data_IF_642427495316
#
_entry.id   IF_642427495316
#
_cell.length_a   1.000
_cell.length_b   1.000
_cell.length_c   1.000
_cell.angle_alpha   90.00
_cell.angle_beta   90.00
_cell.angle_gamma   90.00
#
_symmetry.space_group_name_H-M   'P 1'
#
loop_
_entity.id
_entity.type
_entity.pdbx_description
1 polymer ?
#
# COMPACT_ATOMS: atom_id res chain seq x y z
N UNK A 1 12.87 -18.81 1.37
CA UNK A 1 13.49 -17.34 1.79
C UNK A 1 14.80 -17.10 0.00
N UNK A 2 15.72 -18.03 0.19
CA UNK A 2 16.51 -18.00 -0.89
C UNK A 2 16.26 -17.85 -2.18
N UNK A 3 14.92 -18.38 -2.56
CA UNK A 3 14.37 -18.47 -3.85
C UNK A 3 13.71 -17.19 -4.37
N UNK A 4 13.00 -16.32 -3.48
CA UNK A 4 12.48 -15.01 -3.69
C UNK A 4 13.71 -14.03 -3.60
N UNK A 5 14.68 -14.34 -2.65
CA UNK A 5 16.01 -13.09 -3.64
C UNK A 5 16.55 -13.14 -4.38
N UNK A 6 16.40 -14.36 -4.91
CA UNK A 6 16.92 -14.74 -6.25
C UNK A 6 16.35 -14.65 -7.21
N UNK A 7 14.71 -14.61 -7.29
CA UNK A 7 14.14 -14.28 -8.44
C UNK A 7 14.06 -12.79 -8.00
N UNK A 8 13.41 -12.30 -6.93
CA UNK A 8 13.93 -10.58 -7.17
C UNK A 8 15.20 -9.67 -7.78
N UNK A 9 16.12 -10.77 -7.84
CA UNK A 9 17.53 -10.30 -8.12
C UNK A 9 18.75 -9.23 -7.34
N UNK A 10 19.60 -8.47 -7.85
CA UNK A 10 20.25 -7.50 -6.95
C UNK A 10 19.52 -6.02 -7.05
N UNK A 11 19.29 -5.32 -6.16
CA UNK A 11 18.61 -4.01 -6.16
C UNK A 11 19.76 -2.92 -6.28
N UNK A 12 19.59 -2.43 -7.67
CA UNK A 12 20.54 -0.96 -7.56
C UNK A 12 20.25 0.21 -6.60
N UNK A 13 21.59 0.20 -5.94
CA UNK A 13 21.59 1.28 -4.89
C UNK A 13 21.83 2.85 -5.05
N UNK A 14 22.27 2.90 -6.67
CA UNK A 14 22.43 4.21 -7.07
C UNK A 14 21.18 5.17 -7.24
N UNK A 15 19.78 4.36 -7.08
CA UNK A 15 18.65 4.78 -7.48
C UNK A 15 18.00 4.90 -6.17
N UNK A 16 18.45 4.75 -4.75
CA UNK A 16 17.82 4.93 -3.80
C UNK A 16 17.98 6.45 -2.73
N UNK A 17 18.08 7.26 -3.34
CA UNK A 17 18.03 8.19 -3.12
C UNK A 17 16.11 9.01 -3.49
N UNK A 18 15.54 8.22 -4.59
CA UNK A 18 14.28 8.55 -4.82
C UNK A 18 13.28 7.87 -3.71
N UNK A 19 13.78 6.28 -3.49
CA UNK A 19 13.06 6.11 -2.26
C UNK A 19 13.21 6.33 -0.90
N UNK A 20 14.55 7.01 -0.70
CA UNK A 20 14.62 7.80 0.61
C UNK A 20 13.90 8.88 0.38
N UNK A 21 13.44 9.61 -0.49
CA UNK A 21 12.87 10.92 -0.73
C UNK A 21 11.29 10.62 -0.72
N UNK A 22 10.27 9.56 -1.23
CA UNK A 22 9.24 9.32 -0.89
C UNK A 22 9.05 9.07 0.34
N UNK A 23 9.60 7.84 0.98
CA UNK A 23 9.60 7.68 2.85
C UNK A 23 9.62 8.58 3.26
N UNK A 24 10.61 9.35 3.45
CA UNK A 24 11.20 10.78 4.02
C UNK A 24 9.31 11.75 4.30
N UNK A 25 8.92 12.11 3.27
CA UNK A 25 7.83 12.47 2.42
C UNK A 25 6.50 11.45 3.10
N UNK A 26 6.50 9.93 3.36
CA UNK A 26 5.18 9.23 4.24
C UNK A 26 5.68 9.92 5.39
N UNK A 27 6.87 9.53 5.99
CA UNK A 27 7.08 9.29 7.70
C UNK A 27 6.52 10.92 8.15
N UNK A 28 7.37 11.81 7.29
CA UNK A 28 7.05 13.43 7.86
C UNK A 28 5.47 13.67 7.90
N UNK A 29 4.53 12.95 6.93
CA UNK A 29 3.53 13.34 7.17
C UNK A 29 2.51 12.56 8.02
N UNK A 30 2.95 11.00 8.02
CA UNK A 30 2.43 10.39 8.86
C UNK A 30 2.80 10.70 10.46
N UNK A 31 3.75 11.30 11.22
CA UNK A 31 4.32 12.41 12.02
C UNK A 31 3.23 13.27 12.22
N UNK A 32 2.80 13.55 11.33
CA UNK A 32 2.19 14.89 11.11
C UNK A 32 0.58 14.86 11.20
N UNK A 33 0.28 13.63 10.91
CA UNK A 33 -1.48 13.28 10.61
C UNK A 33 -2.15 12.17 10.91
N UNK A 34 -0.93 11.11 11.32
CA UNK A 34 -1.40 9.78 11.87
C UNK A 34 -1.10 9.69 13.56
N UNK A 35 0.05 10.29 13.72
CA UNK A 35 0.62 9.84 14.65
C UNK A 35 0.28 11.05 16.31
N UNK A 36 -0.30 12.14 15.46
CA UNK A 36 -1.60 12.63 16.94
C UNK A 36 -2.89 11.94 17.46
N UNK A 37 -3.03 10.78 16.27
CA UNK A 37 -3.85 9.98 16.49
C UNK A 37 -3.77 9.23 17.18
N UNK A 38 -2.92 8.46 16.78
CA UNK A 38 -1.88 7.21 17.22
C UNK A 38 -2.06 7.90 19.32
N UNK A 39 -1.41 8.81 19.59
CA UNK A 39 -1.18 9.68 20.38
C UNK A 39 -2.37 9.97 22.03
N UNK A 40 -3.49 10.53 20.83
CA UNK A 40 -4.85 10.44 21.45
C UNK A 40 -5.71 8.93 21.63
N UNK A 41 -5.68 8.31 20.93
CA UNK A 41 -7.02 7.15 20.82
C UNK A 41 -6.36 5.81 21.18
N UNK A 42 -4.68 5.97 20.91
CA UNK A 42 -4.22 4.43 21.22
C UNK A 42 -2.28 4.73 21.68
N UNK A 43 -2.25 5.52 22.54
CA UNK A 43 -0.99 6.05 23.13
C UNK A 43 -0.06 4.82 23.54
N UNK A 44 -0.38 3.47 23.92
CA UNK A 44 0.21 2.36 24.24
C UNK A 44 0.93 1.70 22.97
N UNK A 45 0.43 1.95 21.95
CA UNK A 45 0.60 1.00 20.39
C UNK A 45 2.18 1.95 20.19
N UNK A 46 2.33 2.39 20.97
CA UNK A 46 4.13 3.14 20.50
C UNK A 46 5.04 2.53 20.87
N UNK A 47 4.86 2.14 22.51
CA UNK A 47 5.79 0.56 22.64
C UNK A 47 5.82 -0.35 22.42
N UNK A 48 4.78 -0.68 21.46
CA UNK A 48 4.55 -2.16 21.09
C UNK A 48 5.09 -2.55 19.90
N UNK A 49 5.12 -3.63 19.18
CA UNK A 49 5.63 -4.00 18.32
C UNK A 49 4.89 -4.17 17.16
N UNK A 50 3.10 -3.58 17.34
CA UNK A 50 2.36 -3.37 16.27
C UNK A 50 2.82 -1.60 15.86
N UNK A 51 3.09 -1.01 16.83
CA UNK A 51 2.91 0.38 16.55
C UNK A 51 4.90 0.57 15.35
N UNK A 52 5.72 -0.03 15.50
CA UNK A 52 6.51 -0.34 14.45
C UNK A 52 5.98 -0.90 13.16
N UNK A 53 5.08 -2.01 13.50
CA UNK A 53 4.91 -2.40 12.19
C UNK A 53 3.57 -1.45 11.44
N UNK A 54 2.95 -0.95 12.09
CA UNK A 54 2.18 0.22 11.91
C UNK A 54 2.72 1.16 10.90
N UNK A 55 3.56 1.65 11.46
CA UNK A 55 4.91 2.99 10.85
C UNK A 55 5.02 2.29 9.60
N UNK A 56 5.57 1.19 9.41
CA UNK A 56 6.55 0.28 8.63
C UNK A 56 5.32 0.35 7.71
N UNK A 57 4.41 -0.67 7.70
CA UNK A 57 2.91 -0.67 6.56
C UNK A 57 2.62 0.73 5.64
N UNK A 58 2.29 1.63 6.53
CA UNK A 58 1.65 3.28 6.41
C UNK A 58 3.01 3.59 5.61
N UNK A 59 4.72 3.63 5.82
CA UNK A 59 5.08 4.48 5.16
C UNK A 59 5.80 3.87 3.81
N UNK A 60 6.16 2.66 4.58
CA UNK A 60 7.03 1.95 3.08
C UNK A 60 6.23 0.80 2.42
N UNK A 61 5.21 0.59 2.77
CA UNK A 61 4.65 -0.42 2.00
C UNK A 61 3.99 0.46 1.57
N UNK A 62 2.32 0.92 2.13
CA UNK A 62 0.91 0.98 1.50
C UNK A 62 1.05 2.47 0.59
N UNK A 63 1.96 3.58 1.37
CA UNK A 63 2.22 4.49 0.51
C UNK A 63 3.30 4.79 -0.51
N UNK A 64 4.24 3.92 -0.83
CA UNK A 64 4.61 3.55 -1.66
C UNK A 64 4.20 3.56 -3.01
N UNK A 65 2.82 3.14 -3.34
CA UNK A 65 2.00 3.35 -4.14
C UNK A 65 1.58 4.04 -5.19
N UNK A 66 0.77 4.69 -4.22
CA UNK A 66 0.21 6.06 -4.36
C UNK A 66 1.37 7.20 -4.71
N UNK A 67 2.39 6.66 -4.26
CA UNK A 67 3.52 7.84 -4.86
C UNK A 67 4.20 7.51 -5.65
N UNK A 68 4.46 6.29 -6.45
CA UNK A 68 4.80 5.37 -7.90
C UNK A 68 4.02 6.14 -8.63
N UNK A 69 2.78 5.83 -8.59
CA UNK A 69 1.92 6.41 -8.98
C UNK A 69 1.78 8.13 -9.68
N UNK A 70 2.11 8.64 -8.91
CA UNK A 70 2.64 9.89 -9.09
C UNK A 70 3.46 10.14 -9.79
N UNK A 71 4.31 9.57 -9.84
CA UNK A 71 5.35 9.62 -10.67
C UNK A 71 5.34 9.02 -12.47
N UNK A 72 4.56 7.84 -11.86
CA UNK A 72 4.65 7.27 -13.71
C UNK A 72 3.78 7.41 -14.36
N UNK A 73 2.04 8.29 -13.62
CA UNK A 73 0.94 8.09 -14.41
C UNK A 73 1.10 9.09 -15.69
N UNK A 74 0.28 9.03 -16.56
CA UNK A 74 -0.24 10.03 -17.86
C UNK A 74 -0.05 11.50 -17.14
N UNK A 75 -1.27 11.57 -16.43
CA UNK A 75 -1.73 12.54 -15.58
C UNK A 75 -1.15 13.09 -14.66
N UNK A 76 -0.01 12.72 -14.26
CA UNK A 76 0.82 13.01 -13.20
C UNK A 76 0.86 14.48 -12.83
N UNK A 77 1.31 15.08 -11.48
CA UNK A 77 1.23 16.92 -11.29
C UNK A 77 2.36 17.88 -11.81
N UNK A 78 2.08 18.69 -12.60
CA UNK A 78 2.63 19.65 -13.59
C UNK A 78 4.10 19.34 -12.66
N UNK A 79 4.52 19.58 -11.98
CA UNK A 79 6.08 20.06 -11.00
C UNK A 79 6.72 18.61 -11.48
N UNK A 80 6.09 17.36 -11.02
CA UNK A 80 6.59 15.93 -11.70
C UNK A 80 6.85 15.67 -13.38
N UNK A 81 5.86 16.37 -13.71
CA UNK A 81 5.46 16.25 -15.54
C UNK A 81 7.06 17.18 -15.53
N UNK A 82 7.15 17.89 -15.32
CA UNK A 82 8.32 19.18 -15.62
C UNK A 82 9.86 18.58 -15.50
N UNK A 83 9.52 17.89 -14.27
CA UNK A 83 11.41 17.19 -13.37
C UNK A 83 11.11 15.96 -14.57
N UNK A 84 10.08 15.34 -14.63
CA UNK A 84 10.43 13.89 -15.58
C UNK A 84 10.63 13.71 -17.06
N UNK A 85 10.12 15.24 -17.47
CA UNK A 85 10.52 15.25 -19.05
C UNK A 85 11.50 15.51 -19.03
N UNK A 86 12.33 16.34 -18.26
CA UNK A 86 13.42 17.17 -18.26
C UNK A 86 14.54 15.53 -18.27
N UNK A 87 14.31 14.74 -16.96
CA UNK A 87 15.41 13.46 -16.90
C UNK A 87 15.35 12.40 -17.88
N UNK A 88 13.85 12.43 -18.60
CA UNK A 88 13.55 11.29 -19.94
C UNK A 88 14.69 12.05 -21.14
N UNK A 89 14.51 13.33 -21.16
CA UNK A 89 15.56 14.08 -22.26
C UNK A 89 17.01 14.06 -22.14
N UNK A 90 17.51 13.73 -20.86
CA UNK A 90 18.98 13.87 -20.62
C UNK A 90 19.41 12.76 -19.88
N UNK A 91 20.49 12.05 -20.13
CA UNK A 91 21.15 11.04 -19.87
C UNK A 91 21.74 10.75 -18.56
N UNK A 92 21.00 11.58 -17.48
CA UNK A 92 21.77 11.78 -16.36
C UNK A 92 21.89 10.47 -15.73
N UNK A 93 23.22 10.84 -15.26
CA UNK A 93 23.16 9.58 -13.76
C UNK A 93 22.27 9.58 -12.78
N UNK A 94 21.85 7.80 -12.31
CA UNK A 94 21.01 7.94 -11.35
C UNK A 94 20.87 8.81 -9.94
N UNK A 95 21.68 9.43 -9.50
CA UNK A 95 22.10 9.71 -8.63
C UNK A 95 21.69 11.35 -8.57
N UNK A 96 21.93 11.81 -10.03
CA UNK A 96 21.25 13.38 -10.46
C UNK A 96 19.54 12.83 -10.52
N UNK A 97 19.49 12.07 -11.15
CA UNK A 97 17.64 11.68 -10.91
C UNK A 97 16.97 11.72 -10.00
N UNK A 98 17.65 10.76 -9.12
CA UNK A 98 17.23 11.04 -7.20
C UNK A 98 17.21 12.27 -7.00
N UNK A 99 18.27 12.78 -6.96
CA UNK A 99 18.58 14.23 -6.57
C UNK A 99 17.01 15.28 -7.13
N UNK A 100 17.26 15.23 -8.55
CA UNK A 100 16.08 16.00 -8.92
C UNK A 100 14.89 15.43 -8.79
N UNK A 101 14.62 14.28 -8.61
CA UNK A 101 12.95 13.56 -7.99
C UNK A 101 12.90 14.43 -6.59
N UNK A 102 14.11 14.33 -5.50
CA UNK A 102 13.66 14.88 -4.34
C UNK A 102 13.20 16.26 -4.28
N UNK A 103 14.32 17.19 -5.01
CA UNK A 103 13.79 18.57 -5.62
C UNK A 103 12.16 18.67 -5.73
N UNK A 104 12.11 17.87 -6.53
CA UNK A 104 10.94 17.60 -7.63
C UNK A 104 9.74 17.42 -5.85
N UNK A 105 9.87 16.75 -4.89
CA UNK A 105 8.94 16.31 -4.23
C UNK A 105 8.93 17.26 -2.92
N UNK A 106 10.16 17.91 -2.61
CA UNK A 106 10.15 19.45 -2.04
C UNK A 106 9.13 20.81 -2.59
N UNK A 107 9.25 20.95 -4.05
CA UNK A 107 8.79 22.07 -4.23
C UNK A 107 6.95 21.55 -4.64
N UNK A 108 7.00 20.54 -4.66
CA UNK A 108 5.06 20.08 -4.66
C UNK A 108 5.03 20.16 -3.32
N UNK A 109 5.63 19.86 -2.12
CA UNK A 109 5.05 20.09 -0.78
C UNK A 109 4.99 21.45 -0.58
N UNK A 110 5.32 22.56 -1.38
CA UNK A 110 5.27 24.10 -0.82
C UNK A 110 4.41 24.84 -2.00
N UNK A 111 3.45 23.98 -3.00
CA UNK A 111 3.07 24.78 -3.83
C UNK A 111 1.55 24.26 -4.41
N UNK A 112 1.57 23.05 -4.20
CA UNK A 112 0.04 21.66 -4.39
C UNK A 112 0.32 20.69 -3.53
N UNK A 113 -0.72 20.36 -3.47
CA UNK A 113 -0.80 18.48 -2.66
C UNK A 113 -0.94 18.13 -1.31
N UNK A 114 -0.68 19.23 -0.17
CA UNK A 114 -0.60 18.96 0.59
C UNK A 114 -1.94 17.79 1.34
N UNK A 115 -3.06 18.16 0.45
CA UNK A 115 -4.07 16.88 1.02
C UNK A 115 -4.04 16.13 0.60
N UNK A 116 -3.34 15.80 -0.78
CA UNK A 116 -2.96 14.38 -1.23
C UNK A 116 -2.18 13.49 -0.24
N UNK A 117 -1.21 14.70 -0.23
CA UNK A 117 -0.11 13.63 1.00
C UNK A 117 -0.39 13.20 2.19
N UNK A 118 -1.48 14.27 2.66
CA UNK A 118 -2.43 14.05 4.19
C UNK A 118 -3.23 12.75 3.88
N UNK A 119 -4.05 12.11 2.87
CA UNK A 119 -4.86 11.35 2.55
C UNK A 119 -3.96 10.11 2.33
N UNK A 120 -3.13 10.38 1.26
CA UNK A 120 -1.84 9.26 1.18
C UNK A 120 -1.79 8.65 2.63
N UNK A 121 -1.37 8.63 3.82
CA UNK A 121 -1.00 8.44 4.74
C UNK A 121 -1.77 7.77 5.64
N UNK A 122 -3.07 8.74 5.40
CA UNK A 122 -4.14 8.37 6.71
C UNK A 122 -4.86 6.85 6.00
N UNK A 123 -4.98 7.18 4.32
CA UNK A 123 -5.84 5.66 3.99
C UNK A 123 -4.61 4.70 4.37
N UNK A 124 -3.20 5.01 4.36
CA UNK A 124 -2.36 3.87 4.53
C UNK A 124 -2.31 3.01 5.80
N UNK A 125 -2.63 3.92 6.34
CA UNK A 125 -2.72 3.96 7.90
C UNK A 125 -3.76 2.97 8.36
N UNK A 126 -4.64 3.88 7.83
CA UNK A 126 -6.20 2.72 7.97
C UNK A 126 -6.33 1.54 7.27
N UNK A 127 -5.85 1.38 6.30
CA UNK A 127 -5.72 -0.06 5.78
C UNK A 127 -5.04 -1.22 7.17
N UNK A 128 -3.53 -0.40 7.46
CA UNK A 128 -2.72 -1.13 8.32
C UNK A 128 -3.53 -1.29 9.41
N UNK A 129 -4.17 -0.67 10.16
CA UNK A 129 -5.10 -0.39 11.32
C UNK A 129 -6.37 -1.68 11.25
N UNK A 130 -7.42 -1.27 10.42
CA UNK A 130 -8.60 -2.24 10.16
C UNK A 130 -7.89 -3.65 9.86
N UNK A 131 -6.68 -3.39 8.92
CA UNK A 131 -6.20 -5.24 9.11
C UNK A 131 -5.94 -5.87 10.70
N UNK A 132 -5.47 -5.49 11.56
CA UNK A 132 -4.77 -5.63 12.74
C UNK A 132 -5.41 -5.61 13.95
N UNK A 133 -6.66 -4.41 14.11
CA UNK A 133 -7.51 -4.50 14.63
C UNK A 133 -8.49 -5.77 14.25
N UNK A 134 -8.99 -6.15 13.30
CA UNK A 134 -9.91 -7.14 12.87
C UNK A 134 -9.47 -8.41 13.16
N UNK A 135 -8.22 -8.43 13.00
CA UNK A 135 -7.80 -10.15 12.94
C UNK A 135 -7.03 -9.96 14.39
N UNK A 136 -6.50 -9.33 15.15
CA UNK A 136 -5.83 -9.24 16.66
C UNK A 136 -6.32 -8.55 17.85
N UNK A 137 -6.96 -7.74 17.58
CA UNK A 137 -7.87 -6.82 18.28
C UNK A 137 -9.14 -7.26 19.14
N UNK A 138 -10.12 -7.89 18.05
CA UNK A 138 -11.34 -8.10 18.18
C UNK A 138 -11.42 -9.72 18.61
N UNK A 139 -11.67 -9.71 19.91
CA UNK A 139 -11.99 -11.44 20.72
C UNK A 139 -13.10 -11.89 20.89
N UNK A 140 -14.29 -11.21 19.54
CA UNK A 140 -15.95 -11.90 19.03
C UNK A 140 -15.53 -12.58 18.32
N UNK A 141 -17.04 -13.39 17.68
CA UNK A 141 -16.90 -14.40 16.72
C UNK A 141 -16.70 -13.53 15.32
N UNK A 142 -16.57 -14.74 14.56
CA UNK A 142 -16.25 -13.77 13.34
C UNK A 142 -16.90 -12.95 12.98
N UNK A 143 -18.29 -13.20 13.05
CA UNK A 143 -19.80 -12.22 12.17
C UNK A 143 -20.34 -11.34 13.23
N UNK A 144 -19.82 -11.14 14.48
CA UNK A 144 -20.11 -10.09 15.54
C UNK A 144 -18.61 -9.00 14.91
N UNK A 145 -17.22 -9.70 14.67
CA UNK A 145 -16.52 -8.74 13.93
C UNK A 145 -16.85 -8.05 13.14
N UNK A 146 -17.51 -8.54 12.06
CA UNK A 146 -17.64 -7.82 11.21
C UNK A 146 -19.09 -7.02 10.99
N UNK A 147 -20.13 -7.34 12.20
CA UNK A 147 -21.15 -6.29 11.85
C UNK A 147 -20.66 -5.25 12.68
N UNK A 148 -19.55 -4.96 13.85
CA UNK A 148 -18.98 -4.17 14.68
C UNK A 148 -18.02 -3.79 13.76
N UNK A 149 -17.16 -3.92 12.76
CA UNK A 149 -16.65 -3.01 12.09
C UNK A 149 -17.22 -2.16 11.40
N UNK A 150 -18.32 -2.56 10.34
CA UNK A 150 -19.27 -2.10 9.48
C UNK A 150 -20.05 -0.99 10.24
N UNK A 151 -20.76 -1.21 11.28
CA UNK A 151 -21.15 0.01 12.50
C UNK A 151 -20.39 0.70 13.01
N UNK A 152 -19.00 0.56 12.98
CA UNK A 152 -18.06 1.39 13.05
C UNK A 152 -17.52 2.47 12.38
N UNK A 153 -17.26 2.21 11.39
CA UNK A 153 -17.22 3.12 9.87
C UNK A 153 -18.07 3.68 9.15
N UNK A 154 -19.69 3.07 9.61
CA UNK A 154 -20.72 4.05 10.08
C UNK A 154 -21.15 4.56 10.66
N UNK A 155 -20.24 5.09 11.98
CA UNK A 155 -20.65 5.60 12.97
C UNK A 155 -21.98 5.64 14.01
N UNK A 156 -22.13 3.97 13.68
CA UNK A 156 -23.76 3.72 14.66
C UNK A 156 -22.73 2.55 15.94
N UNK A 157 -21.75 2.57 15.72
CA UNK A 157 -21.36 2.25 17.04
C UNK A 157 -20.14 2.85 17.81
N UNK A 158 -20.14 3.14 18.97
CA UNK A 158 -19.11 4.07 19.79
C UNK A 158 -17.75 2.77 20.17
N UNK A 159 -16.53 3.29 19.80
CA UNK A 159 -15.61 2.42 19.97
C UNK A 159 -15.17 1.90 21.55
N UNK A 160 -15.30 1.01 21.89
CA UNK A 160 -14.83 0.62 23.36
C UNK A 160 -13.49 -0.27 23.73
N UNK A 161 -12.75 -0.08 22.44
CA UNK A 161 -11.58 -0.51 22.68
C UNK A 161 -10.50 0.56 21.95
N UNK A 162 -9.34 0.96 22.64
CA UNK A 162 -8.02 1.54 21.72
C UNK A 162 -8.03 1.39 20.12
N UNK A 163 -8.16 0.25 20.29
CA UNK A 163 -7.70 -0.27 18.48
C UNK A 163 -9.10 0.77 17.81
N UNK A 164 -10.13 0.04 17.51
CA UNK A 164 -11.40 0.30 17.14
C UNK A 164 -11.59 1.75 17.55
N UNK A 165 -10.86 2.73 18.73
CA UNK A 165 -10.93 4.21 18.52
C UNK A 165 -10.01 4.59 17.56
N UNK A 166 -8.58 4.17 17.49
CA UNK A 166 -8.01 4.07 16.23
C UNK A 166 -8.56 4.60 14.80
N UNK A 167 -8.64 3.06 14.77
CA UNK A 167 -9.39 3.71 13.29
C UNK A 167 -10.70 4.17 13.16
N UNK A 168 -11.58 4.28 13.71
CA UNK A 168 -12.63 5.45 13.82
C UNK A 168 -12.19 6.48 13.40
N UNK A 169 -11.46 7.33 14.54
CA UNK A 169 -10.46 8.25 14.18
C UNK A 169 -9.66 8.44 12.61
N UNK A 170 -8.61 7.65 12.60
CA UNK A 170 -8.53 7.94 11.27
C UNK A 170 -9.55 7.87 9.77
N UNK A 171 -10.31 7.12 9.83
CA UNK A 171 -11.74 6.96 8.95
C UNK A 171 -12.64 8.54 9.19
N UNK A 172 -12.42 8.87 10.26
CA UNK A 172 -13.08 10.11 10.20
C UNK A 172 -12.31 11.49 9.74
N UNK A 173 -10.95 10.98 9.97
CA UNK A 173 -9.52 12.12 8.94
C UNK A 173 -9.90 11.96 7.94
N UNK A 174 -9.76 10.55 7.07
CA UNK A 174 -9.41 10.68 5.52
C UNK A 174 -10.82 11.40 4.94
N UNK A 175 -11.95 10.77 5.69
CA UNK A 175 -13.42 12.28 5.02
C UNK A 175 -13.47 13.22 5.64
N UNK A 176 -12.56 13.79 6.35
CA UNK A 176 -12.45 15.57 6.69
C UNK A 176 -12.10 16.38 5.55
N UNK A 177 -13.36 17.13 5.56
CA UNK A 177 -13.05 18.32 4.08
C UNK A 177 -12.86 17.67 2.99
N UNK A 178 -13.52 16.56 2.33
CA UNK A 178 -13.82 16.08 1.02
C UNK A 178 -14.48 17.23 0.17
N UNK A 179 -13.98 17.66 -1.15
CA UNK A 179 -15.08 17.93 -1.73
C UNK A 179 -15.73 17.41 -2.56
N UNK A 180 -16.65 17.94 -2.83
CA UNK A 180 -18.29 17.33 -3.73
C UNK A 180 -17.31 16.02 -4.62
N UNK A 181 -16.35 16.70 -6.04
CA UNK A 181 -15.60 15.66 -6.67
C UNK A 181 -14.73 14.50 -6.07
N UNK A 182 -14.61 14.17 -4.77
CA UNK A 182 -13.73 13.38 -3.90
C UNK A 182 -14.90 12.68 -2.92
N UNK A 183 -16.47 12.87 -2.71
CA UNK A 183 -17.66 11.85 -2.35
C UNK A 183 -17.63 10.89 -2.99
N UNK A 184 -17.49 10.88 -4.21
CA UNK A 184 -17.84 9.47 -5.20
C UNK A 184 -16.66 8.43 -5.45
N UNK A 185 -15.41 8.95 -5.56
CA UNK A 185 -14.04 8.34 -5.28
C UNK A 185 -13.95 7.79 -3.68
N UNK A 186 -14.62 8.20 -3.07
CA UNK A 186 -14.23 7.85 -1.26
C UNK A 186 -15.41 7.30 -1.08
N UNK A 187 -16.23 7.33 -1.51
CA UNK A 187 -17.71 6.07 -1.24
C UNK A 187 -17.56 4.77 -1.87
N UNK A 188 -16.46 5.03 -3.06
CA UNK A 188 -16.73 3.54 -4.29
C UNK A 188 -15.70 2.90 -3.43
N UNK A 189 -14.46 3.73 -2.69
CA UNK A 189 -13.33 3.14 -1.69
C UNK A 189 -14.18 2.69 -0.63
N UNK A 190 -14.78 3.22 -0.14
CA UNK A 190 -15.48 2.44 1.17
C UNK A 190 -16.49 1.50 0.98
N UNK A 191 -17.14 1.30 -0.07
CA UNK A 191 -17.76 -0.03 -0.65
C UNK A 191 -16.83 -1.07 -0.75
N UNK A 192 -15.56 -1.43 -1.10
CA UNK A 192 -14.73 -2.06 -1.31
C UNK A 192 -14.32 -2.33 0.11
N UNK A 193 -14.13 -1.20 0.79
CA UNK A 193 -13.40 -1.83 2.50
C UNK A 193 -14.58 -2.61 2.78
N UNK A 194 -15.73 -2.13 3.10
CA UNK A 194 -17.06 -2.78 3.69
C UNK A 194 -17.26 -4.53 2.68
N UNK A 195 -17.00 -4.57 1.51
CA UNK A 195 -16.84 -5.54 0.57
C UNK A 195 -15.88 -6.59 1.22
N UNK A 196 -14.54 -5.94 1.34
CA UNK A 196 -13.58 -6.86 2.10
C UNK A 196 -14.08 -7.31 3.56
N UNK A 197 -13.96 -6.36 4.26
CA UNK A 197 -14.54 -6.90 5.96
C UNK A 197 -15.61 -8.28 6.04
N UNK A 198 -16.47 -8.60 4.78
CA UNK A 198 -17.30 -9.27 4.61
C UNK A 198 -16.81 -10.42 4.14
N UNK A 199 -15.51 -10.38 3.28
CA UNK A 199 -15.29 -11.32 2.79
C UNK A 199 -14.06 -11.84 3.74
N UNK A 200 -13.55 -11.35 4.74
CA UNK A 200 -12.81 -11.67 6.33
C UNK A 200 -13.90 -12.29 6.77
N UNK A 201 -15.04 -12.18 7.07
CA UNK A 201 -15.89 -12.95 7.68
C UNK A 201 -16.24 -14.20 7.51
N UNK A 202 -16.09 -14.40 5.72
CA UNK A 202 -16.52 -15.51 5.31
C UNK A 202 -15.09 -16.50 5.41
N UNK A 203 -14.14 -16.07 5.02
CA UNK A 203 -13.21 -16.70 5.47
C UNK A 203 -12.96 -17.32 6.70
N UNK A 204 -13.07 -16.43 8.15
CA UNK A 204 -13.01 -17.05 9.46
C UNK A 204 -14.28 -18.20 9.41
N UNK A 205 -15.01 -18.00 8.80
CA UNK A 205 -16.49 -18.94 8.76
C UNK A 205 -16.22 -19.87 7.93
N UNK A 206 -15.15 -20.01 7.36
CA UNK A 206 -14.74 -21.39 6.81
C UNK A 206 -15.74 -21.50 5.24
N UNK A 207 -16.28 -20.73 4.97
CA UNK A 207 -17.27 -20.61 3.72
C UNK A 207 -16.41 -20.85 2.58
N UNK A 208 -16.55 -21.51 1.44
CA UNK A 208 -15.80 -21.97 0.00
C UNK A 208 -15.62 -20.54 -0.53
N UNK A 209 -14.59 -20.16 -0.91
CA UNK A 209 -13.98 -18.86 -1.42
C UNK A 209 -13.70 -20.13 -3.33
N UNK A 210 -15.47 -19.29 -4.21
CA UNK A 210 -15.40 -19.69 -5.50
C UNK A 210 -14.17 -19.72 -6.22
N UNK A 211 -13.18 -18.14 -6.00
CA UNK A 211 -11.85 -18.13 -6.95
C UNK A 211 -10.66 -18.64 -6.31
N UNK A 212 -11.14 -19.56 -4.99
CA UNK A 212 -9.89 -21.00 -4.95
C UNK A 212 -8.71 -20.09 -4.45
N UNK A 213 -8.86 -18.37 -3.82
CA UNK A 213 -8.22 -18.12 -3.21
C UNK A 213 -8.01 -17.01 -1.71
N UNK A 214 -8.97 -18.17 -1.16
CA UNK A 214 -9.26 -17.80 0.29
C UNK A 214 -9.78 -16.65 0.52
N UNK A 215 -10.45 -16.16 -0.34
CA UNK A 215 -11.28 -14.42 -0.34
C UNK A 215 -9.94 -13.44 -0.71
N UNK A 216 -9.07 -13.78 -0.42
CA UNK A 216 -7.83 -12.45 -0.92
C UNK A 216 -8.16 -11.72 -1.60
N UNK A 217 -8.85 -11.86 -2.59
CA UNK A 217 -9.17 -11.16 -3.71
C UNK A 217 -9.81 -9.51 -3.52
N UNK A 218 -11.18 -9.60 -2.27
CA UNK A 218 -11.83 -8.78 -2.26
C UNK A 218 -10.37 -8.39 -0.96
N UNK A 219 -10.23 -8.64 -0.15
CA UNK A 219 -8.53 -7.83 0.28
C UNK A 219 -8.05 -6.80 -0.65
N UNK A 220 -7.58 -7.70 -1.46
CA UNK A 220 -6.35 -6.63 -2.73
C UNK A 220 -7.31 -5.37 -3.21
N UNK A 221 -8.88 -5.68 -3.47
CA UNK A 221 -9.53 -4.86 -4.06
C UNK A 221 -9.42 -3.44 -3.04
N UNK A 222 -10.22 -3.93 -1.55
CA UNK A 222 -10.71 -2.89 -0.61
C UNK A 222 -9.07 -2.19 -0.39
N UNK A 223 -7.81 -2.80 -0.34
CA UNK A 223 -6.63 -1.81 -0.44
C UNK A 223 -6.58 -1.15 -1.41
N UNK A 224 -6.68 -1.21 -2.90
CA UNK A 224 -5.93 -0.82 -3.85
C UNK A 224 -7.03 0.33 -4.07
N UNK A 225 -8.73 0.18 -4.29
CA UNK A 225 -9.21 0.76 -4.22
C UNK A 225 -9.15 1.92 -2.95
N UNK A 226 -9.40 2.00 -2.33
CA UNK A 226 -8.42 2.72 -0.87
C UNK A 226 -7.22 3.22 -1.47
N UNK A 227 -6.14 3.00 -1.82
CA UNK A 227 -5.25 3.85 -2.31
C UNK A 227 -5.01 4.47 -2.93
N UNK A 228 -5.75 4.07 -4.10
CA UNK A 228 -5.88 4.79 -4.95
C UNK A 228 -7.06 6.20 -5.41
N UNK A 229 -7.96 6.63 -4.84
CA UNK A 229 -8.63 7.36 -4.23
C UNK A 229 -7.39 8.73 -4.13
N UNK A 230 -6.92 9.04 -3.05
CA UNK A 230 -6.32 9.97 -2.62
C UNK A 230 -5.21 10.68 -4.00
N UNK A 231 -5.44 9.50 -5.05
CA UNK A 231 -4.53 10.22 -6.50
C UNK A 231 -5.59 9.74 -7.26
N UNK A 232 -6.67 9.90 -7.11
CA UNK A 232 -7.91 9.13 -8.36
C UNK A 232 -7.60 10.33 -9.53
N UNK A 233 -7.47 11.28 -9.50
CA UNK A 233 -7.27 12.50 -10.64
C UNK A 233 -6.03 12.61 -11.38
N UNK A 234 -5.05 11.25 -11.01
CA UNK A 234 -3.34 11.10 -11.50
C UNK A 234 -3.52 9.93 -11.95
N UNK A 235 -4.20 8.85 -11.46
CA UNK A 235 -4.16 7.84 -12.02
C UNK A 235 -5.26 7.21 -13.13
N UNK A 236 -4.98 6.62 -14.08
CA UNK A 236 -5.69 5.96 -14.57
C UNK A 236 -5.72 4.80 -14.84
N UNK A 237 -6.89 3.49 -15.24
CA UNK A 237 -6.92 1.98 -14.75
C UNK A 237 -5.77 1.40 -15.52
N UNK A 238 -4.61 1.44 -16.41
CA UNK A 238 -3.21 0.84 -15.99
C UNK A 238 -2.92 1.31 -14.85
N UNK A 239 -3.29 2.59 -14.44
CA UNK A 239 -2.16 2.47 -12.74
C UNK A 239 -3.14 1.64 -11.32
N UNK A 240 -4.65 1.40 -11.48
CA UNK A 240 -5.00 0.76 -10.93
C UNK A 240 -4.80 -0.69 -10.79
N UNK A 241 -5.09 -0.72 -12.42
CA UNK A 241 -4.52 -2.94 -12.60
C UNK A 241 -2.38 -2.33 -12.22
N UNK A 242 -1.80 -1.79 -12.05
CA UNK A 242 -0.56 -2.16 -11.88
C UNK A 242 -0.27 -2.00 -10.44
N UNK A 243 -1.54 -1.13 -9.67
CA UNK A 243 -1.84 -1.35 -8.21
C UNK A 243 -1.82 -2.72 -7.31
N UNK A 244 -3.19 -3.03 -8.22
CA UNK A 244 -3.72 -4.46 -7.91
C UNK A 244 -2.57 -5.58 -7.71
N UNK A 245 -1.90 -5.58 -9.30
CA UNK A 245 -0.56 -6.74 -9.35
C UNK A 245 0.48 -6.87 -8.25
N UNK A 246 0.64 -5.32 -7.60
CA UNK A 246 1.39 -5.05 -6.69
C UNK A 246 0.90 -5.87 -5.63
N UNK A 247 -0.17 -5.53 -5.23
CA UNK A 247 -0.50 -5.81 -3.88
C UNK A 247 -1.07 -7.84 -4.32
N UNK A 248 -1.15 -8.34 -4.98
CA UNK A 248 -1.62 -9.73 -5.10
C UNK A 248 -0.19 -10.12 -4.71
N UNK A 249 1.10 -9.58 -6.09
CA UNK A 249 2.45 -9.96 -5.28
C UNK A 249 3.17 -9.76 -4.13
N UNK A 250 2.40 -9.07 -3.04
CA UNK A 250 2.71 -8.95 -1.76
C UNK A 250 1.80 -10.13 -1.04
N UNK A 251 1.05 -10.14 -1.09
CA UNK A 251 -0.09 -10.91 -1.03
C UNK A 251 0.82 -12.54 -1.12
N UNK A 252 0.77 -12.57 -2.19
CA UNK A 252 1.79 -14.11 -2.54
C UNK A 252 3.31 -14.25 -2.07
N UNK A 253 4.11 -13.15 -1.86
CA UNK A 253 4.86 -13.07 -0.95
C UNK A 253 4.80 -13.03 0.25
N UNK A 254 3.78 -12.54 1.02
CA UNK A 254 3.09 -12.97 2.45
C UNK A 254 3.08 -14.53 2.75
N UNK A 255 2.19 -14.77 1.68
CA UNK A 255 1.21 -16.50 1.78
C UNK A 255 3.10 -17.54 1.58
N UNK A 256 3.61 -16.99 0.95
CA UNK A 256 4.96 -17.92 0.89
C UNK A 256 6.29 -17.56 1.59
N UNK A 257 6.11 -16.06 2.42
CA UNK A 257 6.82 -16.91 3.28
C UNK A 257 6.56 -17.17 4.85
N UNK A 258 5.18 -16.87 4.66
CA UNK A 258 4.85 -17.77 6.00
C UNK A 258 4.18 -19.28 6.11
N UNK A 259 4.75 -19.29 4.75
CA UNK A 259 4.01 -20.71 4.49
C UNK A 259 4.39 -21.79 5.68
N UNK A 260 5.79 -21.98 6.16
CA UNK A 260 6.06 -23.17 7.46
C UNK A 260 5.05 -22.58 8.94
N UNK A 261 4.44 -21.27 9.17
CA UNK A 261 3.69 -21.09 10.18
C UNK A 261 2.46 -21.24 9.86
N UNK A 262 2.26 -20.92 8.60
CA UNK A 262 0.39 -21.26 8.48
C UNK A 262 0.08 -22.33 8.38
N UNK A 263 1.11 -23.70 7.05
CA UNK A 263 1.38 -25.33 7.35
C UNK A 263 1.15 -25.76 9.02
N UNK A 264 1.27 -25.21 10.02
CA UNK A 264 1.84 -25.90 11.42
C UNK A 264 0.54 -25.14 11.87
N UNK A 265 -0.40 -24.00 11.32
CA UNK A 265 -1.43 -23.29 12.40
C UNK A 265 -2.79 -24.54 11.60
N UNK A 266 -3.65 -23.62 11.80
CA UNK A 266 -5.10 -23.67 11.53
C UNK A 266 -5.38 -23.45 10.27
N UNK A 267 -4.74 -22.02 10.00
CA UNK A 267 -5.13 -21.29 8.50
C UNK A 267 -4.61 -22.24 7.47
N UNK A 268 -5.61 -21.80 6.24
CA UNK A 268 -5.60 -22.56 4.82
C UNK A 268 -5.17 -21.23 3.93
N UNK A 269 -4.62 -21.68 3.13
CA UNK A 269 -3.37 -20.22 1.96
C UNK A 269 -3.37 -21.25 0.79
N UNK A 270 -3.79 -20.34 -0.04
CA UNK A 270 -3.50 -21.30 -1.18
C UNK A 270 -1.97 -21.53 -2.00
N UNK A 271 -1.53 -20.96 -1.00
CA UNK A 271 0.26 -21.68 -0.95
C UNK A 271 -0.17 -23.04 -0.61
N UNK A 272 -0.52 -23.24 0.61
CA UNK A 272 -0.90 -24.84 1.64
C UNK A 272 -1.69 -25.49 0.31
N UNK A 273 -2.46 -25.10 -0.02
CA UNK A 273 -3.35 -25.84 -1.40
C UNK A 273 -2.81 -26.59 -2.00
N UNK A 274 -1.88 -25.63 -2.61
CA UNK A 274 -1.12 -25.93 -3.90
C UNK A 274 -2.16 -25.09 -5.13
N UNK A 275 -2.78 -23.85 -4.72
CA UNK A 275 -3.43 -23.29 -5.62
C UNK A 275 -2.51 -22.43 -6.06
N UNK A 276 -1.71 -21.73 -5.38
CA UNK A 276 -0.37 -21.20 -5.32
C UNK A 276 1.05 -21.85 -5.86
N UNK A 277 1.93 -21.15 -6.68
CA UNK A 277 2.94 -22.45 -6.21
C UNK A 277 4.17 -20.72 -7.01
N UNK A 278 5.42 -21.45 -6.83
CA UNK A 278 6.17 -20.39 -6.86
C UNK A 278 6.74 -20.10 -8.29
N UNK A 279 6.53 -20.81 -9.60
CA UNK A 279 5.70 -20.30 -10.55
C UNK A 279 4.70 -18.91 -10.31
N UNK A 280 3.55 -18.95 -9.81
CA UNK A 280 2.50 -17.86 -9.97
C UNK A 280 3.77 -16.48 -9.20
N UNK A 281 3.95 -16.60 -8.13
CA UNK A 281 5.43 -15.52 -7.15
C UNK A 281 6.21 -15.20 -8.51
N UNK A 282 6.58 -15.93 -9.25
CA UNK A 282 7.77 -15.39 -11.06
C UNK A 282 6.69 -14.64 -11.57
N UNK A 283 5.84 -14.97 -11.80
CA UNK A 283 4.80 -14.55 -12.60
C UNK A 283 4.42 -13.36 -12.68
N UNK A 284 3.93 -13.22 -11.23
CA UNK A 284 3.59 -11.78 -10.48
C UNK A 284 4.73 -10.91 -10.75
N UNK A 285 5.83 -11.35 -10.20
CA UNK A 285 7.25 -10.44 -9.79
C UNK A 285 7.49 -9.61 -11.34
N UNK A 286 7.22 -10.95 -12.19
CA UNK A 286 7.89 -9.97 -13.86
C UNK A 286 6.69 -9.30 -14.08
N UNK A 287 5.33 -9.77 -13.85
CA UNK A 287 4.27 -8.68 -14.57
C UNK A 287 4.66 -7.82 -13.76
N UNK A 288 4.78 -6.97 -12.24
CA UNK A 288 4.52 -6.20 -11.75
C UNK A 288 6.01 -5.01 -12.16
N UNK A 289 6.84 -5.85 -12.46
CA UNK A 289 7.69 -4.87 -12.72
C UNK A 289 8.02 -4.96 -14.59
N UNK A 290 7.68 -5.68 -15.10
CA UNK A 290 7.07 -4.91 -16.61
C UNK A 290 5.90 -3.87 -16.46
N UNK A 291 5.20 -3.95 -15.92
CA UNK A 291 4.07 -2.67 -15.53
C UNK A 291 4.30 -1.54 -15.12
N UNK A 292 5.20 -1.49 -14.22
CA UNK A 292 5.50 -0.35 -13.73
C UNK A 292 6.34 0.71 -15.46
N UNK A 293 7.32 -0.50 -16.03
CA UNK A 293 8.10 -0.12 -17.24
C UNK A 293 6.31 0.77 -18.29
N UNK A 294 5.45 -0.50 -18.36
CA UNK A 294 5.02 0.60 -19.30
C UNK A 294 3.82 1.44 -18.67
N UNK A 295 3.43 1.63 -17.63
CA UNK A 295 2.83 2.60 -16.77
C UNK A 295 4.02 3.81 -17.63
N UNK A 296 5.03 3.92 -17.12
CA UNK A 296 6.05 4.93 -17.51
C UNK A 296 6.32 5.24 -18.82
N UNK A 297 6.27 3.94 -19.55
CA UNK A 297 6.06 4.43 -21.10
C UNK A 297 5.05 5.28 -21.57
N UNK A 298 3.85 4.83 -21.06
CA UNK A 298 2.34 4.76 -21.06
C UNK A 298 2.42 6.47 -21.03
N UNK A 299 3.34 7.05 -19.89
CA UNK A 299 3.37 8.65 -19.31
C UNK A 299 4.22 9.36 -20.18
N UNK A 300 4.97 8.66 -21.32
CA UNK A 300 5.79 9.50 -22.72
C UNK A 300 6.75 9.81 -21.80
N UNK A 301 7.27 8.39 -20.90
CA UNK A 301 8.99 8.75 -20.52
C UNK A 301 9.42 7.63 -21.27
N UNK A 302 10.18 7.25 -22.33
CA UNK A 302 10.29 6.25 -22.97
C UNK A 302 11.84 6.42 -23.27
N UNK A 303 12.48 7.34 -22.97
CA UNK A 303 13.98 6.83 -22.65
C UNK A 303 14.60 6.01 -21.79
N UNK A 304 15.37 5.10 -22.40
CA UNK A 304 15.83 3.66 -22.03
C UNK A 304 16.86 3.65 -20.43
N UNK A 305 17.21 4.77 -20.19
CA UNK A 305 17.86 5.20 -19.08
C UNK A 305 17.07 5.80 -17.62
N UNK A 306 15.64 6.31 -18.12
CA UNK A 306 14.71 6.73 -17.18
C UNK A 306 13.73 5.90 -16.89
N UNK A 307 13.31 4.67 -17.60
CA UNK A 307 12.48 3.60 -17.59
C UNK A 307 13.52 2.50 -16.80
N UNK A 308 14.42 2.67 -16.88
CA UNK A 308 15.59 1.89 -16.33
C UNK A 308 15.61 2.27 -14.94
N UNK A 309 15.83 3.46 -14.62
CA UNK A 309 14.98 4.47 -13.37
C UNK A 309 14.49 4.04 -12.62
N UNK A 310 13.45 4.43 -13.01
CA UNK A 310 12.40 3.86 -12.92
C UNK A 310 11.87 2.52 -11.87
N UNK A 311 12.22 1.29 -13.12
CA UNK A 311 12.33 0.51 -12.47
C UNK A 311 13.16 -0.47 -11.45
N UNK A 312 14.44 0.26 -11.49
CA UNK A 312 15.37 -0.07 -10.68
C UNK A 312 14.68 0.58 -8.91
N UNK A 313 14.33 1.42 -9.13
CA UNK A 313 14.01 2.24 -8.18
C UNK A 313 12.47 1.09 -7.26
N UNK A 314 11.82 0.77 -8.03
CA UNK A 314 10.52 0.03 -7.34
C UNK A 314 11.17 -1.70 -7.25
N UNK A 315 11.98 -2.28 -7.92
CA UNK A 315 12.60 -3.45 -7.22
C UNK A 315 13.37 -2.98 -6.03
N UNK A 316 14.05 -1.99 -5.61
CA UNK A 316 14.47 -1.59 -4.55
C UNK A 316 13.58 -1.50 -3.61
N UNK A 317 12.54 -0.86 -3.70
CA UNK A 317 11.50 -0.57 -2.43
C UNK A 317 11.24 -1.91 -2.62
N UNK A 318 11.03 -2.99 -2.99
CA UNK A 318 9.90 -4.21 -3.22
C UNK A 318 11.37 -5.06 -2.55
N UNK A 319 12.47 -5.13 -2.78
CA UNK A 319 13.41 -5.53 -1.81
C UNK A 319 13.20 -5.21 -0.06
N UNK A 320 13.39 -3.63 -0.07
CA UNK A 320 12.90 -3.14 1.22
C UNK A 320 12.46 -3.94 1.89
N UNK A 321 10.41 -3.90 1.17
CA UNK A 321 9.53 -4.41 1.67
C UNK A 321 9.67 -5.90 1.91
N UNK A 322 10.48 -6.71 1.10
CA UNK A 322 10.51 -8.69 1.49
C UNK A 322 11.13 -8.62 2.50
N UNK A 323 12.26 -7.87 2.64
CA UNK A 323 13.43 -8.12 3.74
C UNK A 323 12.66 -7.64 4.99
N UNK A 324 11.97 -6.81 5.23
CA UNK A 324 10.98 -6.30 6.20
C UNK A 324 10.21 -6.93 6.60
N UNK A 325 9.44 -8.00 5.64
CA UNK A 325 8.60 -9.36 5.99
C UNK A 325 9.47 -10.36 6.64
N UNK A 326 10.39 -10.68 6.11
CA UNK A 326 11.46 -12.01 6.52
C UNK A 326 11.79 -11.73 7.76
N UNK A 327 11.94 -10.64 8.47
CA UNK A 327 12.85 -9.82 9.66
C UNK A 327 11.50 -10.06 10.78
N UNK A 328 10.35 -10.07 10.36
CA UNK A 328 9.27 -10.17 11.25
C UNK A 328 8.57 -8.76 11.69
N UNK A 329 8.96 -7.43 10.76
CA UNK A 329 8.60 -6.49 11.44
C UNK A 329 6.74 -6.26 10.55
N UNK A 330 6.80 -6.74 9.67
CA UNK A 330 5.57 -7.23 9.23
C UNK A 330 4.39 -7.95 9.31
N UNK A 331 4.84 -8.84 10.16
CA UNK A 331 4.44 -10.41 11.41
C UNK A 331 3.54 -9.70 12.40
#
# INVERSE_FOLDING_TARGET
MAALRQLMGKPDPSVGELTRAIRRTAYRNYDRYVMPLVQQHWPELIGQGFGKKLRFLTCDLYASAPYSVLFSSPNRPLAIRLATAFANRLPLPNRVLGFGTRLAMSAIKRLAYQHEHRRIVLVAAFIACVDHVFDHCMEDEPVERGRKMHDLLNGKYAPDTPGLALTRAIHQAMSHRLTLEENDPFHAAMVRVHDWIDSEVSAMTGEDDPTGLGFRVAGVEGTIDGLIFPVYRYAGEAARQWMYDVSMFVQLMDDWIDYEVDAAGDRTTPVITGSWKFEDVESMWKGTVSGIEELTRAAGLKAPHYVRFVREAYVLMMHEVADAMIDGIAD
#
